data_IF_408009017012
#
_entry.id   IF_408009017012
#
_cell.length_a   1.000
_cell.length_b   1.000
_cell.length_c   1.000
_cell.angle_alpha   90.00
_cell.angle_beta   90.00
_cell.angle_gamma   90.00
#
_symmetry.space_group_name_H-M   'P 1'
#
loop_
_entity.id
_entity.type
_entity.pdbx_description
1 polymer ?
#
# COMPACT_ATOMS: atom_id res chain seq x y z
N UNK A 1 -15.74 0.30 0.51
CA UNK A 1 -14.79 0.63 1.49
C UNK A 1 -14.10 -0.81 1.74
N UNK A 2 -13.00 -0.67 2.41
CA UNK A 2 -12.01 -2.22 3.19
C UNK A 2 -12.54 -2.96 2.52
N UNK A 3 -13.56 -3.41 3.38
CA UNK A 3 -14.56 -4.53 3.89
C UNK A 3 -14.84 -5.04 2.19
N UNK A 4 -15.22 -4.11 1.63
CA UNK A 4 -15.90 -4.35 0.15
C UNK A 4 -14.93 -4.87 -0.66
N UNK A 5 -13.84 -4.50 -0.38
CA UNK A 5 -12.32 -4.77 -1.61
C UNK A 5 -11.92 -6.27 -1.49
N UNK A 6 -12.01 -6.64 0.08
CA UNK A 6 -11.61 -7.87 0.96
C UNK A 6 -12.67 -8.91 -0.22
N UNK A 7 -13.95 -8.73 0.14
CA UNK A 7 -14.74 -9.86 -0.26
C UNK A 7 -14.66 -9.76 -1.66
N UNK A 8 -14.58 -9.19 -2.58
CA UNK A 8 -14.62 -9.18 -3.73
C UNK A 8 -13.14 -9.87 -4.07
N UNK A 9 -12.33 -9.55 -3.63
CA UNK A 9 -10.66 -10.59 -3.93
C UNK A 9 -11.19 -11.55 -3.13
N UNK A 10 -11.82 -12.53 -2.19
CA UNK A 10 -12.39 -13.74 -1.79
C UNK A 10 -13.32 -14.13 -2.93
N UNK A 11 -14.32 -13.41 -3.92
CA UNK A 11 -14.98 -14.16 -4.66
C UNK A 11 -14.89 -14.39 -6.23
N UNK A 12 -14.08 -13.40 -6.55
CA UNK A 12 -12.98 -13.60 -7.92
C UNK A 12 -12.07 -14.00 -7.52
N UNK A 13 -11.09 -14.21 -6.49
CA UNK A 13 -9.71 -14.91 -6.58
C UNK A 13 -9.00 -13.74 -7.51
N UNK A 14 -7.38 -14.05 -6.57
CA UNK A 14 -6.32 -13.09 -7.16
C UNK A 14 -5.89 -12.69 -8.24
N UNK A 15 -6.20 -14.27 -9.23
CA UNK A 15 -5.24 -14.31 -10.32
C UNK A 15 -6.84 -13.68 -11.45
N UNK A 16 -7.53 -13.17 -11.23
CA UNK A 16 -8.45 -12.64 -12.61
C UNK A 16 -7.66 -11.19 -12.91
N UNK A 17 -8.05 -11.48 -14.42
CA UNK A 17 -6.93 -10.07 -14.55
C UNK A 17 -8.34 -9.15 -14.80
N UNK A 18 -7.99 -7.84 -14.47
CA UNK A 18 -8.95 -6.29 -15.02
C UNK A 18 -8.29 -5.84 -15.84
N UNK A 19 -8.78 -4.97 -16.98
CA UNK A 19 -8.79 -4.21 -17.73
C UNK A 19 -8.51 -3.21 -17.07
N UNK A 20 -7.30 -2.23 -17.29
CA UNK A 20 -7.18 -1.13 -16.76
C UNK A 20 -6.52 -0.22 -17.82
N UNK A 21 -7.13 0.59 -19.06
CA UNK A 21 -7.03 1.35 -19.47
C UNK A 21 -6.63 0.03 -20.62
N UNK A 22 -5.30 0.64 -21.57
CA UNK A 22 -4.72 -0.37 -22.44
C UNK A 22 -4.02 -1.60 -21.70
N UNK A 23 -4.12 -1.78 -20.42
CA UNK A 23 -3.12 -2.41 -19.29
C UNK A 23 -4.09 -3.13 -19.00
N UNK A 24 -3.85 -5.21 -18.81
CA UNK A 24 -4.47 -5.64 -17.76
C UNK A 24 -3.71 -6.25 -16.83
N UNK A 25 -4.52 -6.10 -15.60
CA UNK A 25 -3.00 -6.34 -14.48
C UNK A 25 -4.44 -7.37 -13.61
N UNK A 26 -3.53 -8.23 -12.64
CA UNK A 26 -4.25 -9.59 -12.17
C UNK A 26 -5.14 -8.62 -11.35
N UNK A 27 -6.53 -9.04 -10.76
CA UNK A 27 -7.33 -8.48 -9.94
C UNK A 27 -6.58 -8.50 -8.45
N UNK A 28 -6.12 -9.47 -7.99
CA UNK A 28 -5.28 -9.23 -6.97
C UNK A 28 -4.58 -8.38 -6.85
N UNK A 29 -3.86 -7.82 -7.20
CA UNK A 29 -2.71 -6.97 -7.52
C UNK A 29 -3.58 -5.56 -7.90
N UNK A 30 -4.12 -5.64 -8.76
CA UNK A 30 -5.44 -4.58 -8.47
C UNK A 30 -6.12 -3.98 -7.63
N UNK A 31 -6.51 -5.23 -6.56
CA UNK A 31 -7.27 -4.45 -5.31
C UNK A 31 -6.45 -4.27 -4.24
N UNK A 32 -5.30 -4.59 -4.26
CA UNK A 32 -3.98 -4.37 -2.96
C UNK A 32 -3.59 -3.12 -3.23
N UNK A 33 -2.98 -2.67 -4.71
CA UNK A 33 -3.27 -1.13 -5.01
C UNK A 33 -3.97 -0.67 -4.61
N UNK A 34 -5.48 -0.59 -4.72
CA UNK A 34 -6.41 0.17 -4.34
C UNK A 34 -6.88 0.02 -2.50
N UNK A 35 -6.30 -1.01 -1.68
CA UNK A 35 -5.95 -0.75 -0.61
C UNK A 35 -4.93 0.02 0.30
N UNK A 36 -4.28 -0.03 -0.92
CA UNK A 36 -3.13 0.59 -0.25
C UNK A 36 -3.45 1.90 -0.34
N UNK A 37 -4.18 2.65 -1.31
CA UNK A 37 -4.22 4.03 -1.40
C UNK A 37 -5.20 4.21 -0.37
N UNK A 38 -6.45 3.74 -0.32
CA UNK A 38 -7.18 3.74 0.73
C UNK A 38 -7.27 3.86 2.34
N UNK A 39 -5.64 3.05 2.48
CA UNK A 39 -5.11 3.28 4.10
C UNK A 39 -4.53 3.98 3.91
N UNK A 40 -3.79 4.93 3.28
CA UNK A 40 -2.54 5.66 2.93
C UNK A 40 -4.03 6.87 3.25
N UNK A 41 -5.06 7.13 2.36
CA UNK A 41 -5.88 8.03 2.34
C UNK A 41 -6.58 8.56 3.54
N UNK A 42 -6.44 7.12 4.59
CA UNK A 42 -6.89 7.20 6.03
C UNK A 42 -6.29 7.95 6.51
N UNK A 43 -5.14 7.48 6.70
CA UNK A 43 -3.81 8.15 7.59
C UNK A 43 -3.92 9.54 7.40
N UNK A 44 -4.11 10.05 5.99
CA UNK A 44 -3.83 11.28 5.51
C UNK A 44 -4.96 12.33 6.54
N UNK A 45 -6.32 11.55 6.21
CA UNK A 45 -7.48 11.93 6.77
C UNK A 45 -7.56 12.39 8.45
N UNK A 46 -6.82 11.47 8.90
CA UNK A 46 -6.16 11.12 10.45
C UNK A 46 -5.41 12.17 10.73
N UNK A 47 -4.46 12.13 10.12
CA UNK A 47 -3.58 13.39 10.87
C UNK A 47 -4.13 14.86 10.37
N UNK A 48 -5.18 15.17 9.46
CA UNK A 48 -5.67 16.25 8.86
C UNK A 48 -6.46 17.05 10.34
N UNK A 49 -7.17 15.65 10.49
CA UNK A 49 -8.32 16.00 11.45
C UNK A 49 -7.82 15.91 13.34
N UNK A 50 -6.81 15.04 13.55
CA UNK A 50 -6.37 15.10 14.44
C UNK A 50 -7.21 13.72 14.95
N UNK A 51 -7.55 12.59 14.65
CA UNK A 51 -8.29 11.45 15.14
C UNK A 51 -7.52 10.14 14.48
N UNK A 52 -8.29 9.36 15.46
CA UNK A 52 -7.24 8.17 14.73
C UNK A 52 -7.45 7.47 13.99
N UNK A 53 -7.00 6.63 12.85
CA UNK A 53 -7.27 6.47 11.85
C UNK A 53 -8.23 4.70 11.84
N UNK A 54 -8.28 4.09 13.05
CA UNK A 54 -9.08 3.16 13.52
C UNK A 54 -8.45 1.72 12.57
N UNK A 55 -7.58 2.03 11.86
CA UNK A 55 -6.65 0.85 11.04
C UNK A 55 -6.72 -0.36 11.78
N UNK A 56 -7.04 -1.64 11.86
CA UNK A 56 -6.37 -2.99 12.43
C UNK A 56 -4.71 -2.46 11.94
N UNK A 57 -4.09 -3.54 12.79
CA UNK A 57 -2.73 -3.75 12.92
C UNK A 57 -2.24 -4.65 11.82
N UNK A 58 -3.01 -5.41 11.54
CA UNK A 58 -2.47 -6.61 10.42
C UNK A 58 -2.97 -5.80 9.09
N UNK A 59 -3.76 -4.92 8.73
CA UNK A 59 -4.14 -4.28 7.58
C UNK A 59 -2.77 -2.97 7.17
N UNK A 60 -1.99 -1.98 8.22
CA UNK A 60 -1.17 -1.76 8.28
C UNK A 60 0.08 -2.55 7.87
N UNK A 61 -0.11 -3.37 8.90
CA UNK A 61 1.50 -4.46 8.41
C UNK A 61 1.28 -4.69 6.79
N UNK A 62 0.06 -5.29 6.29
CA UNK A 62 0.10 -5.98 4.81
C UNK A 62 0.46 -5.00 3.80
N UNK A 63 -0.17 -3.66 4.05
CA UNK A 63 0.11 -2.19 3.14
C UNK A 63 1.90 -1.69 3.42
N UNK A 64 2.19 -1.72 4.69
CA UNK A 64 4.04 -1.07 4.93
C UNK A 64 4.84 -2.76 4.15
N UNK A 65 4.47 -4.09 4.16
CA UNK A 65 5.25 -4.72 3.36
C UNK A 65 4.98 -4.67 1.63
N UNK A 66 3.62 -3.98 1.43
CA UNK A 66 3.96 -3.51 0.35
C UNK A 66 4.39 -2.64 -0.40
N UNK A 67 4.82 -1.63 0.33
CA UNK A 67 5.49 -0.40 0.40
C UNK A 67 6.46 -0.66 0.42
N UNK A 68 7.14 -1.25 1.50
CA UNK A 68 8.81 -1.90 0.83
C UNK A 68 9.03 -2.52 -0.21
N UNK A 69 8.07 -3.71 -0.68
CA UNK A 69 8.70 -4.04 -1.90
C UNK A 69 8.63 -3.16 -3.25
N UNK A 70 7.25 -2.47 -3.18
CA UNK A 70 7.59 -1.39 -4.17
C UNK A 70 9.03 -0.48 -4.08
N UNK A 71 9.30 0.00 -3.04
CA UNK A 71 10.55 0.67 -2.82
C UNK A 71 11.94 -0.09 -3.50
N UNK A 72 11.45 -1.48 -3.44
CA UNK A 72 12.90 -2.70 -3.61
C UNK A 72 12.76 -2.28 -5.22
N UNK A 73 11.57 -2.88 -5.59
CA UNK A 73 11.72 -2.20 -6.98
C UNK A 73 12.10 -1.33 -8.27
N UNK A 74 11.92 -0.40 -7.04
CA UNK A 74 12.12 1.08 -7.74
C UNK A 74 13.42 0.93 -7.80
N UNK A 75 14.30 0.75 -7.21
CA UNK A 75 15.83 0.60 -6.66
C UNK A 75 16.43 1.59 -5.28
N UNK A 76 15.03 1.01 -4.42
CA UNK A 76 15.35 2.30 -3.29
C UNK A 76 15.28 1.37 -1.94
N UNK A 77 15.46 0.06 -2.16
CA UNK A 77 15.47 -0.83 -1.30
C UNK A 77 16.76 -0.69 -0.06
N UNK A 78 18.20 -0.24 -0.40
CA UNK A 78 19.16 0.51 -0.07
C UNK A 78 18.87 1.84 1.58
N UNK A 79 18.32 2.55 0.60
CA UNK A 79 18.05 3.63 1.13
C UNK A 79 16.89 3.55 2.46
N UNK A 80 15.72 1.99 2.04
CA UNK A 80 14.89 1.90 2.74
C UNK A 80 15.60 1.49 4.33
N UNK A 81 16.51 0.42 4.35
CA UNK A 81 16.99 -0.61 4.65
C UNK A 81 18.03 0.57 5.62
N UNK A 82 18.55 1.90 5.43
CA UNK A 82 19.16 2.60 5.93
C UNK A 82 18.74 3.17 6.82
N UNK A 83 17.55 3.43 6.56
CA UNK A 83 16.70 4.04 7.46
C UNK A 83 15.56 3.82 8.75
N UNK A 84 15.76 2.15 8.40
CA UNK A 84 14.78 1.42 9.24
C UNK A 84 15.74 1.04 10.33
N UNK A 85 16.97 0.91 10.17
CA UNK A 85 18.36 0.67 11.04
C UNK A 85 18.80 1.80 11.70
N UNK A 86 18.67 2.51 11.39
CA UNK A 86 18.81 3.91 11.71
C UNK A 86 20.35 4.47 11.72
N UNK A 87 20.35 4.47 10.07
CA UNK A 87 22.14 4.33 9.95
C UNK A 87 22.13 5.90 9.09
N UNK A 88 20.89 5.67 8.45
CA UNK A 88 21.14 6.97 7.36
C UNK A 88 18.98 7.13 7.25
N UNK A 89 18.86 8.68 7.02
CA UNK A 89 17.46 8.72 6.83
C UNK A 89 16.69 9.04 5.66
N UNK A 90 15.55 8.54 5.15
CA UNK A 90 14.93 8.60 3.51
C UNK A 90 15.40 9.79 3.51
N UNK A 91 15.93 10.03 1.91
CA UNK A 91 15.41 11.54 1.46
C UNK A 91 14.54 12.37 1.67
N UNK A 92 14.92 13.85 1.68
CA UNK A 92 13.42 14.92 2.37
C UNK A 92 12.43 14.40 1.09
N UNK A 93 11.33 14.17 1.19
CA UNK A 93 10.09 14.49 0.51
C UNK A 93 10.03 13.09 -0.37
N UNK A 94 10.69 11.86 0.41
CA UNK A 94 10.39 10.37 -0.36
C UNK A 94 9.19 10.15 -0.17
N UNK A 95 8.88 9.56 -1.46
CA UNK A 95 7.61 8.45 -1.74
C UNK A 95 7.70 7.01 -2.93
N UNK A 96 6.91 6.38 -2.71
CA UNK A 96 7.31 5.71 -3.60
C UNK A 96 5.83 5.76 -4.41
N UNK A 97 4.85 6.89 -4.26
CA UNK A 97 3.59 7.27 -4.82
C UNK A 97 4.19 8.56 -5.94
#
# INVERSE_FOLDING_TARGET
>A
TLNRALALIAQNGPDRVVAIGPIGIPLGEYLRTRVFELVVHSMDIARATGLPHGLPTDVVANVADLAARIAVRKGDGEDLLFALTGRRPLPQRYSIL
#
